data_IF_045633427229
#
_entry.id   IF_045633427229
#
_cell.length_a   1.000
_cell.length_b   1.000
_cell.length_c   1.000
_cell.angle_alpha   90.00
_cell.angle_beta   90.00
_cell.angle_gamma   90.00
#
_symmetry.space_group_name_H-M   'P 1'
#
loop_
_entity.id
_entity.type
_entity.pdbx_description
1 polymer ?
#
# COMPACT_ATOMS: atom_id res chain seq x y z
N UNK A 1 -6.64 -12.01 6.24
CA UNK A 1 -7.00 -13.55 6.23
C UNK A 1 -7.74 -13.84 4.90
N UNK A 2 -8.12 -14.92 4.52
CA UNK A 2 -8.90 -15.57 3.00
C UNK A 2 -10.47 -14.73 2.71
N UNK A 3 -10.56 -14.42 1.94
CA UNK A 3 -11.90 -13.52 1.59
C UNK A 3 -13.05 -14.20 2.76
N UNK A 4 -13.19 -15.72 2.29
CA UNK A 4 -14.34 -16.45 3.53
C UNK A 4 -14.86 -16.48 4.43
N UNK A 5 -13.20 -16.07 4.92
CA UNK A 5 -13.41 -16.05 6.72
C UNK A 5 -13.42 -14.40 7.23
N UNK A 6 -13.51 -13.64 6.47
CA UNK A 6 -14.11 -12.03 6.91
C UNK A 6 -15.57 -11.89 6.67
N UNK A 7 -15.65 -11.51 7.65
CA UNK A 7 -17.38 -11.37 8.05
C UNK A 7 -17.57 -9.73 7.61
N UNK A 8 -18.99 -9.43 7.83
CA UNK A 8 -19.57 -8.40 6.37
C UNK A 8 -18.73 -6.84 7.25
N UNK A 9 -19.03 -7.00 8.15
CA UNK A 9 -18.14 -5.47 9.54
C UNK A 9 -16.63 -5.06 8.86
N UNK A 10 -15.67 -6.26 9.36
CA UNK A 10 -14.53 -6.52 9.01
C UNK A 10 -14.11 -6.24 7.55
N UNK A 11 -14.88 -6.56 6.56
CA UNK A 11 -14.69 -6.39 5.45
C UNK A 11 -14.81 -4.56 5.11
N UNK A 12 -16.00 -4.52 5.34
CA UNK A 12 -16.77 -2.80 5.34
C UNK A 12 -15.46 -1.87 6.21
N UNK A 13 -15.11 -1.99 7.36
CA UNK A 13 -14.18 -1.49 8.14
C UNK A 13 -12.89 -1.49 7.27
N UNK A 14 -12.57 -2.46 6.54
CA UNK A 14 -11.45 -2.91 6.01
C UNK A 14 -11.51 -2.01 4.83
N UNK A 15 -12.56 -1.53 4.04
CA UNK A 15 -12.34 -0.90 2.47
C UNK A 15 -12.33 0.32 3.00
N UNK A 16 -13.38 1.01 4.33
CA UNK A 16 -13.29 2.43 4.38
C UNK A 16 -11.79 3.12 5.05
N UNK A 17 -11.73 2.47 6.19
CA UNK A 17 -9.93 2.71 6.33
C UNK A 17 -9.31 3.10 5.37
N UNK A 18 -9.05 2.04 4.29
CA UNK A 18 -7.60 1.69 3.65
C UNK A 18 -8.11 2.80 2.36
N UNK A 19 -9.43 2.54 1.84
CA UNK A 19 -9.66 3.07 0.78
C UNK A 19 -10.70 4.81 0.72
N UNK A 20 -11.66 4.16 1.74
CA UNK A 20 -12.63 5.16 1.50
C UNK A 20 -12.26 6.69 2.86
N UNK A 21 -10.93 6.43 3.74
CA UNK A 21 -10.37 7.21 4.08
C UNK A 21 -9.15 8.23 3.57
N UNK A 22 -8.68 7.27 2.42
CA UNK A 22 -7.07 7.95 1.41
C UNK A 22 -8.11 9.04 0.59
N UNK A 23 -9.64 8.37 -0.27
CA UNK A 23 -10.56 9.49 -0.64
C UNK A 23 -10.61 10.90 -0.11
N UNK A 24 -10.99 10.18 1.33
CA UNK A 24 -11.70 11.84 1.68
C UNK A 24 -10.48 12.27 2.26
N UNK A 25 -8.98 11.90 2.46
CA UNK A 25 -8.39 12.77 3.48
C UNK A 25 -7.62 13.40 1.95
N UNK A 26 -7.65 12.96 0.52
CA UNK A 26 -7.62 13.62 -0.58
C UNK A 26 -7.80 14.96 -0.82
N UNK A 27 -9.58 14.78 -0.77
CA UNK A 27 -9.97 15.39 -1.24
C UNK A 27 -10.47 16.81 0.08
N UNK A 28 -10.15 16.71 1.15
CA UNK A 28 -9.90 17.49 2.45
C UNK A 28 -8.20 18.49 2.06
N UNK A 29 -7.48 17.38 1.43
CA UNK A 29 -6.18 18.43 1.65
C UNK A 29 -6.07 18.66 0.29
N UNK A 30 -6.95 18.87 -0.77
CA UNK A 30 -6.55 19.16 -2.10
C UNK A 30 -6.70 20.85 -2.20
N UNK A 31 -7.86 21.68 -1.69
CA UNK A 31 -7.51 22.80 -1.41
C UNK A 31 -6.58 23.97 -1.05
N UNK A 32 -5.71 23.16 -0.05
CA UNK A 32 -4.52 23.48 0.89
C UNK A 32 -3.28 23.09 -0.34
N UNK A 33 -3.29 21.83 -0.87
CA UNK A 33 -2.29 22.04 -1.71
C UNK A 33 -2.23 22.54 -2.65
N UNK A 34 -3.36 22.95 -3.07
CA UNK A 34 -3.58 24.14 -4.69
C UNK A 34 -3.13 25.70 -3.88
N UNK A 35 -3.78 25.73 -2.69
CA UNK A 35 -3.09 26.88 -2.09
C UNK A 35 -1.47 26.74 -2.00
N UNK A 36 -1.03 26.17 -2.14
CA UNK A 36 0.00 26.06 -1.87
C UNK A 36 1.72 25.66 -2.65
N UNK A 37 0.90 25.42 -4.23
CA UNK A 37 1.42 25.19 -5.26
C UNK A 37 1.65 26.52 -5.86
N UNK A 38 2.62 26.26 -6.72
CA UNK A 38 3.60 24.48 -6.92
C UNK A 38 4.68 24.25 -5.76
N UNK A 39 4.90 22.96 -6.12
CA UNK A 39 5.74 22.09 -5.31
C UNK A 39 4.82 21.22 -3.98
N UNK A 40 3.73 21.54 -3.93
CA UNK A 40 3.10 20.62 -2.81
C UNK A 40 2.79 19.34 -3.47
N UNK A 41 2.49 18.19 -2.41
CA UNK A 41 2.91 16.77 -2.68
C UNK A 41 1.08 16.09 -1.54
N UNK A 42 0.78 15.15 -2.44
CA UNK A 42 0.24 14.17 -1.52
C UNK A 42 0.61 13.07 -1.60
N UNK A 43 1.20 12.20 -0.86
CA UNK A 43 1.99 11.10 -0.57
C UNK A 43 0.44 10.36 0.45
N UNK A 44 0.40 9.16 -1.03
CA UNK A 44 -0.46 7.97 -0.33
C UNK A 44 0.24 6.95 0.04
N UNK A 45 -0.27 5.70 1.08
CA UNK A 45 0.62 5.07 1.39
C UNK A 45 0.11 3.36 0.90
N UNK A 46 0.19 3.27 -0.01
CA UNK A 46 -0.29 2.01 -0.82
C UNK A 46 0.17 0.86 -0.19
N UNK A 47 0.92 -0.18 -1.29
CA UNK A 47 1.76 -1.40 -0.29
C UNK A 47 2.38 -2.06 -1.58
N UNK A 48 2.54 -3.09 -1.14
CA UNK A 48 3.48 -3.87 -2.13
C UNK A 48 2.32 -4.97 -2.56
N UNK A 49 1.31 -5.06 -1.93
CA UNK A 49 0.02 -5.58 -2.24
C UNK A 49 -0.44 -5.01 -3.15
N UNK A 50 -0.24 -3.90 -3.51
CA UNK A 50 -0.92 -2.93 -4.74
C UNK A 50 -0.12 -3.45 -6.35
N UNK A 51 1.23 -4.64 -6.20
CA UNK A 51 1.42 -5.10 -7.24
C UNK A 51 1.55 -6.15 -7.66
N UNK A 52 0.84 -7.29 -7.20
CA UNK A 52 0.29 -8.41 -7.11
C UNK A 52 -0.59 -8.81 -6.30
N UNK A 53 -1.75 -9.35 -6.26
CA UNK A 53 -2.36 -9.86 -5.33
C UNK A 53 -2.69 -11.21 -5.02
N UNK A 54 -2.18 -11.00 -3.12
CA UNK A 54 -1.96 -12.33 -2.74
C UNK A 54 -3.27 -13.38 -2.06
N UNK A 55 -2.61 -14.56 -2.17
CA UNK A 55 -3.80 -15.32 -1.33
C UNK A 55 -3.28 -14.80 0.03
N UNK A 56 -5.09 -15.34 0.95
CA UNK A 56 -4.91 -14.74 2.00
C UNK A 56 -4.98 -13.42 2.17
N UNK A 57 -5.33 -12.11 1.58
CA UNK A 57 -4.81 -10.68 1.43
C UNK A 57 -5.91 -10.13 0.33
N UNK A 58 -7.16 -11.35 -0.03
CA UNK A 58 -7.38 -10.41 -1.58
C UNK A 58 -8.37 -8.92 -1.27
N UNK A 59 -9.05 -9.11 -0.15
CA UNK A 59 -10.10 -7.72 -0.28
C UNK A 59 -8.63 -6.54 0.55
N UNK A 60 -7.63 -7.07 1.16
CA UNK A 60 -6.43 -5.86 1.81
C UNK A 60 -5.66 -5.48 0.36
N UNK A 61 -5.62 -6.89 -0.72
CA UNK A 61 -4.89 -6.26 -1.91
C UNK A 61 -6.00 -5.51 -2.64
N UNK A 62 -6.98 -5.80 -2.88
CA UNK A 62 -7.82 -4.67 -3.45
C UNK A 62 -7.75 -3.24 -3.12
N UNK A 63 -7.60 -3.50 -1.96
CA UNK A 63 -7.84 -1.43 -1.45
C UNK A 63 -6.49 -1.07 -1.65
N UNK A 64 -5.65 -1.72 -1.82
CA UNK A 64 -4.07 -1.04 -1.97
C UNK A 64 -4.00 -1.14 -3.80
N UNK A 65 -4.46 -2.04 -4.39
CA UNK A 65 -4.79 -1.54 -5.99
C UNK A 65 -5.59 -0.26 -5.92
N UNK A 66 -6.61 -0.25 -5.73
CA UNK A 66 -7.30 1.10 -5.50
C UNK A 66 -6.56 2.02 -4.80
N UNK A 67 -5.83 2.25 -4.00
CA UNK A 67 -4.95 3.43 -3.65
C UNK A 67 -4.11 3.88 -4.64
N UNK A 68 -3.39 2.81 -5.32
CA UNK A 68 -2.58 3.27 -6.82
C UNK A 68 -3.19 3.53 -7.81
N UNK A 69 -4.44 3.20 -8.00
CA UNK A 69 -5.13 3.44 -9.21
C UNK A 69 -5.17 4.91 -8.90
N UNK A 70 -5.99 5.39 -7.29
CA UNK A 70 -5.97 6.68 -7.65
C UNK A 70 -5.24 7.77 -7.24
N UNK A 71 -3.85 6.93 -6.87
CA UNK A 71 -2.39 7.99 -6.91
C UNK A 71 -2.19 8.06 -8.17
N UNK A 72 -2.04 7.25 -9.36
CA UNK A 72 -2.27 7.48 -10.77
C UNK A 72 -2.72 8.17 -11.50
N UNK A 73 -4.08 8.49 -10.92
CA UNK A 73 -5.60 9.22 -11.67
C UNK A 73 -4.83 10.87 -11.28
N UNK A 74 -5.10 10.58 -9.69
CA UNK A 74 -4.93 12.31 -9.24
C UNK A 74 -3.77 13.05 -9.78
N UNK A 75 -2.50 12.22 -9.97
CA UNK A 75 -1.51 12.69 -10.05
C UNK A 75 -1.57 13.40 -11.70
N UNK A 76 -2.17 13.12 -12.40
CA UNK A 76 -2.63 13.76 -13.64
C UNK A 76 -3.63 14.55 -13.89
N UNK A 77 -5.02 14.38 -12.97
CA UNK A 77 -5.96 15.46 -13.02
C UNK A 77 -5.59 16.99 -11.70
N UNK A 78 -4.60 16.96 -10.97
CA UNK A 78 -4.05 17.40 -10.26
C UNK A 78 -2.47 18.40 -10.65
N UNK A 79 -2.31 18.25 -12.16
CA UNK A 79 -0.98 18.20 -12.39
C UNK A 79 -1.07 20.10 -13.30
N UNK A 80 -2.67 20.33 -13.27
CA UNK A 80 -2.82 21.94 -13.85
C UNK A 80 -2.80 23.06 -12.41
N UNK A 81 -3.25 22.01 -11.48
CA UNK A 81 -3.24 22.68 -10.36
C UNK A 81 -1.40 22.93 -9.44
N UNK A 82 -0.65 22.50 -10.19
CA UNK A 82 0.61 22.36 -10.01
C UNK A 82 0.66 21.16 -8.09
N UNK A 83 -0.09 20.63 -8.19
CA UNK A 83 0.16 19.30 -7.36
C UNK A 83 0.46 18.08 -7.53
N UNK A 84 1.33 17.71 -7.48
CA UNK A 84 1.76 16.30 -7.43
C UNK A 84 1.44 15.12 -6.28
N UNK A 85 1.25 13.92 -6.94
CA UNK A 85 0.54 12.97 -6.29
C UNK A 85 1.21 11.93 -5.92
N UNK A 86 1.81 10.86 -4.97
CA UNK A 86 2.91 9.99 -4.99
C UNK A 86 2.27 9.00 -4.35
N UNK A 87 2.73 7.79 -4.28
CA UNK A 87 2.90 7.18 -3.06
C UNK A 87 3.81 6.06 -2.90
N UNK A 88 4.05 5.32 -1.14
CA UNK A 88 4.66 5.09 -1.16
C UNK A 88 4.23 3.51 -0.80
N UNK A 89 5.19 2.48 -1.54
CA UNK A 89 4.76 1.12 -1.40
C UNK A 89 5.23 0.34 -0.39
N UNK A 90 5.27 0.18 0.72
CA UNK A 90 5.80 -0.96 1.64
C UNK A 90 5.47 -1.98 1.53
N UNK A 91 6.97 -3.39 1.40
CA UNK A 91 6.48 -4.63 2.39
C UNK A 91 5.78 -5.11 3.69
N UNK A 92 7.15 -5.30 4.34
CA UNK A 92 6.44 -5.86 5.75
C UNK A 92 7.57 -4.98 6.62
N UNK A 93 7.18 -3.56 7.18
CA UNK A 93 7.20 -3.17 8.32
C UNK A 93 7.21 -3.55 9.84
N UNK A 94 8.82 -3.44 10.97
CA UNK A 94 7.77 -3.46 11.91
C UNK A 94 7.59 -2.56 12.46
N UNK A 95 6.38 -2.71 12.65
CA UNK A 95 5.43 -1.99 13.70
C UNK A 95 4.37 -2.91 14.43
N UNK A 96 3.77 -1.92 15.52
CA UNK A 96 2.93 -2.82 16.32
C UNK A 96 2.01 -3.68 15.95
N UNK A 97 1.19 -2.85 14.08
CA UNK A 97 0.58 -3.68 13.57
C UNK A 97 0.95 -5.15 13.17
N UNK A 98 1.95 -5.51 13.12
CA UNK A 98 2.22 -7.01 12.89
C UNK A 98 2.13 -7.65 14.07
N UNK A 99 1.96 -7.06 15.51
CA UNK A 99 1.63 -8.31 16.81
C UNK A 99 0.14 -8.16 16.87
N UNK A 100 -0.79 -7.72 16.23
CA UNK A 100 -2.02 -7.96 16.01
C UNK A 100 -2.37 -9.77 15.27
N UNK A 101 -3.28 -9.61 15.28
CA UNK A 101 -3.86 -11.19 14.70
C UNK A 101 -4.15 -10.85 13.58
N UNK A 102 -4.09 -12.28 12.69
CA UNK A 102 -4.67 -12.19 11.45
C UNK A 102 -5.93 -11.42 10.79
N UNK A 103 -7.06 -12.19 11.89
CA UNK A 103 -8.24 -11.90 11.59
C UNK A 103 -9.01 -11.71 13.12
N UNK A 104 -10.35 -11.53 12.95
CA UNK A 104 -10.74 -11.94 14.42
C UNK A 104 -11.32 -13.60 15.27
N UNK A 105 -11.08 -14.28 14.29
CA UNK A 105 -11.31 -15.93 14.50
C UNK A 105 -9.79 -16.40 14.59
N UNK A 106 -8.54 -15.73 14.43
CA UNK A 106 -7.20 -16.44 14.79
C UNK A 106 -6.46 -15.20 15.28
N UNK A 107 -5.94 -15.97 16.81
CA UNK A 107 -4.98 -15.82 17.65
C UNK A 107 -3.51 -15.05 16.74
N UNK A 108 -3.49 -16.39 15.85
CA UNK A 108 -1.94 -16.55 15.26
C UNK A 108 -1.34 -14.85 14.94
N UNK A 109 -0.55 -14.15 15.55
CA UNK A 109 0.50 -12.89 14.87
C UNK A 109 0.64 -12.82 13.51
N UNK A 110 0.43 -11.56 13.01
CA UNK A 110 0.74 -11.59 11.93
C UNK A 110 2.22 -11.53 11.27
N UNK A 111 3.50 -11.13 12.01
CA UNK A 111 4.23 -11.18 12.18
C UNK A 111 5.03 -12.97 12.06
N UNK A 112 4.38 -13.93 12.65
CA UNK A 112 4.66 -15.17 12.97
C UNK A 112 4.55 -15.73 11.25
N UNK A 113 3.38 -15.17 10.27
CA UNK A 113 3.42 -15.73 8.88
C UNK A 113 4.42 -15.32 8.01
N UNK A 114 4.75 -14.02 8.40
CA UNK A 114 5.84 -12.96 7.49
C UNK A 114 7.75 -13.90 8.02
N UNK A 115 7.91 -14.73 8.79
CA UNK A 115 8.62 -14.95 9.77
C UNK A 115 8.86 -16.50 8.71
N UNK A 116 7.71 -17.04 8.99
CA UNK A 116 7.53 -18.81 8.48
C UNK A 116 7.72 -18.54 6.78
N UNK A 117 7.44 -17.05 6.05
CA UNK A 117 8.14 -16.94 4.76
C UNK A 117 8.74 -16.67 4.34
N UNK A 118 9.28 -16.83 5.27
CA UNK A 118 11.41 -16.33 4.93
C UNK A 118 11.91 -14.68 4.61
N UNK A 119 10.58 -13.92 4.80
CA UNK A 119 10.79 -12.39 4.25
C UNK A 119 11.00 -11.42 5.44
N UNK A 120 11.63 -10.46 5.25
CA UNK A 120 12.06 -9.66 5.78
C UNK A 120 11.58 -8.82 6.42
N UNK A 121 11.88 -7.98 7.72
CA UNK A 121 11.17 -6.72 8.16
C UNK A 121 11.86 -5.75 7.53
N UNK A 122 11.34 -4.72 7.37
CA UNK A 122 12.18 -3.04 7.16
C UNK A 122 11.69 -2.14 8.30
N UNK A 123 12.78 -1.73 8.93
CA UNK A 123 12.80 -0.54 9.77
C UNK A 123 12.04 0.31 9.72
N UNK A 124 10.77 1.57 10.09
CA UNK A 124 10.08 2.08 10.37
C UNK A 124 11.14 3.60 9.52
N UNK A 125 11.88 3.81 9.94
CA UNK A 125 13.16 4.84 9.33
C UNK A 125 13.36 4.67 7.97
N UNK A 126 13.35 3.52 7.50
CA UNK A 126 13.44 3.29 5.80
C UNK A 126 12.64 3.75 5.21
N UNK A 127 11.13 3.53 5.63
CA UNK A 127 9.84 4.18 5.10
C UNK A 127 10.27 5.57 5.27
N UNK A 128 10.41 6.32 6.34
CA UNK A 128 10.06 7.39 6.54
C UNK A 128 11.16 8.05 5.37
N UNK A 129 12.17 7.91 5.66
CA UNK A 129 13.51 8.26 4.60
C UNK A 129 12.68 8.11 2.63
N UNK A 130 12.32 6.88 2.75
CA UNK A 130 11.72 6.72 1.37
C UNK A 130 10.45 7.82 0.89
N UNK A 131 9.69 7.79 1.97
CA UNK A 131 8.61 8.79 2.07
C UNK A 131 9.19 10.13 1.56
N UNK A 132 10.08 10.95 2.44
CA UNK A 132 10.95 12.09 1.92
C UNK A 132 11.71 12.19 0.58
N UNK A 133 12.06 10.89 0.32
CA UNK A 133 12.73 10.77 -0.80
C UNK A 133 11.39 10.61 -2.13
N UNK A 134 10.35 10.23 -2.21
CA UNK A 134 9.35 10.08 -2.63
C UNK A 134 8.07 11.36 -3.04
N UNK A 135 9.04 12.49 -1.82
CA UNK A 135 7.91 14.22 -1.98
C UNK A 135 8.91 14.78 -2.52
N UNK A 136 10.15 14.53 -2.87
CA UNK A 136 11.07 15.56 -3.31
C UNK A 136 11.54 15.38 -4.84
N UNK A 137 11.55 13.57 -4.90
CA UNK A 137 11.65 12.88 -6.34
C UNK A 137 10.37 13.52 -7.47
N UNK A 138 10.78 12.51 -8.84
CA UNK A 138 10.02 12.44 -9.58
C UNK A 138 8.46 11.62 -9.87
N UNK A 139 9.22 10.52 -9.04
CA UNK A 139 9.00 8.87 -9.15
C UNK A 139 7.25 8.87 -8.80
N UNK A 140 5.73 8.56 -9.35
CA UNK A 140 4.58 7.89 -8.91
C UNK A 140 4.93 7.17 -7.87
N UNK A 141 6.18 6.03 -7.76
CA UNK A 141 5.12 4.90 -6.84
C UNK A 141 6.60 4.84 -6.40
N UNK A 142 7.33 4.55 -5.49
CA UNK A 142 7.97 4.62 -4.31
C UNK A 142 8.29 2.85 -3.74
N UNK A 143 8.91 1.77 -4.00
CA UNK A 143 8.99 0.85 -3.33
C UNK A 143 9.69 0.82 -2.45
N UNK A 144 9.33 0.29 -1.20
CA UNK A 144 10.04 -0.03 0.21
C UNK A 144 10.72 -1.46 0.61
N UNK A 145 11.74 -1.29 0.40
CA UNK A 145 12.17 -2.96 1.44
C UNK A 145 12.47 -3.83 -0.32
N UNK A 146 13.42 -4.81 0.03
CA UNK A 146 13.93 -6.20 -0.82
C UNK A 146 12.28 -6.62 -1.50
N UNK A 147 11.29 -6.99 -0.69
CA UNK A 147 9.98 -7.67 -0.81
C UNK A 147 9.39 -6.85 -2.22
N UNK A 148 8.93 -5.81 -1.65
CA UNK A 148 8.43 -4.85 -2.43
C UNK A 148 8.73 -4.55 -4.05
N UNK A 149 10.49 -4.33 -4.44
CA UNK A 149 10.93 -4.70 -5.30
C UNK A 149 11.37 -6.06 -6.51
N UNK A 150 11.32 -6.80 -5.76
CA UNK A 150 11.37 -8.22 -5.87
C UNK A 150 10.22 -8.99 -6.82
N UNK A 151 8.99 -8.36 -5.86
CA UNK A 151 7.55 -8.57 -6.19
C UNK A 151 7.17 -7.94 -7.58
N UNK A 152 7.67 -6.65 -7.71
CA UNK A 152 7.35 -5.71 -8.71
C UNK A 152 7.92 -6.30 -10.01
N UNK A 153 9.07 -6.86 -10.16
CA UNK A 153 9.94 -7.43 -11.29
C UNK A 153 9.49 -8.27 -10.88
N UNK A 154 8.74 -9.58 -10.38
CA UNK A 154 7.97 -11.10 -10.92
C UNK A 154 7.01 -10.86 -11.17
N UNK A 155 5.99 -9.53 -10.80
CA UNK A 155 4.67 -9.62 -11.13
C UNK A 155 4.67 -9.27 -12.78
N UNK A 156 5.80 -8.34 -13.14
CA UNK A 156 5.74 -7.71 -14.68
C UNK A 156 6.17 -8.66 -15.33
N UNK A 157 7.16 -9.63 -14.95
CA UNK A 157 7.91 -10.45 -16.02
C UNK A 157 7.84 -11.80 -15.76
N UNK A 158 7.30 -12.34 -14.52
CA UNK A 158 6.80 -13.69 -14.50
C UNK A 158 5.69 -14.00 -13.95
N UNK A 159 4.65 -13.47 -14.29
CA UNK A 159 2.91 -13.07 -13.33
C UNK A 159 2.71 -14.83 -13.48
N UNK A 160 3.19 -15.91 -14.25
CA UNK A 160 2.68 -17.38 -14.23
C UNK A 160 3.78 -18.21 -13.37
N UNK A 161 4.42 -17.71 -12.39
CA UNK A 161 5.74 -17.99 -11.53
C UNK A 161 4.91 -17.35 -10.31
N UNK A 162 4.42 -16.43 -10.48
CA UNK A 162 3.84 -15.90 -9.22
C UNK A 162 2.44 -16.48 -8.81
N UNK A 163 1.54 -17.00 -9.76
CA UNK A 163 0.34 -17.71 -9.76
C UNK A 163 1.14 -19.69 -9.49
N UNK A 164 1.84 -19.62 -9.42
CA UNK A 164 2.44 -21.15 -9.19
C UNK A 164 2.73 -21.35 -7.68
N UNK A 165 2.95 -19.89 -7.17
CA UNK A 165 4.28 -19.79 -6.05
C UNK A 165 2.58 -19.81 -5.11
N UNK A 166 2.10 -19.02 -4.85
CA UNK A 166 0.78 -19.19 -4.26
C UNK A 166 -0.25 -20.54 -4.03
N UNK A 167 0.19 -21.27 -4.60
CA UNK A 167 -0.23 -22.44 -4.42
C UNK A 167 0.78 -23.39 -3.24
#
# INVERSE_FOLDING_TARGET
GPLMDLNQTEADQLIDINFRGVVNGARAAHPWLKASAPGSCLLNTASASALYGTAGLALYSATKFAVRGLTEALDTEWLGDGIRVCSIMPSFIDTALLAGPVNASSNRPKRDIVVKAGLEFTPVEKVAEAAWEAVHGSRIHTLVGPTARKLALAAKWAPAYMRKRAQ
#
